data_IF_437394803973
#
_entry.id   IF_437394803973
#
_cell.length_a   1.000
_cell.length_b   1.000
_cell.length_c   1.000
_cell.angle_alpha   90.00
_cell.angle_beta   90.00
_cell.angle_gamma   90.00
#
_symmetry.space_group_name_H-M   'P 1'
#
loop_
_entity.id
_entity.type
_entity.pdbx_description
1 polymer ?
#
# COMPACT_ATOMS: atom_id res chain seq x y z
N UNK A 1 -32.07 -50.67 23.17
CA UNK A 1 -32.54 -49.63 23.27
C UNK A 1 -34.21 -49.57 23.21
N UNK A 2 -34.93 -50.28 24.65
CA UNK A 2 -36.65 -50.35 24.70
C UNK A 2 -37.20 -49.06 24.53
N UNK A 3 -37.70 -48.20 23.54
CA UNK A 3 -38.00 -47.36 23.40
C UNK A 3 -39.33 -47.36 24.20
N UNK A 4 -39.77 -46.49 24.51
CA UNK A 4 -40.92 -46.18 26.06
C UNK A 4 -42.11 -46.69 26.11
N UNK A 5 -42.05 -47.81 25.66
CA UNK A 5 -43.27 -49.05 25.69
C UNK A 5 -44.70 -48.38 25.09
N UNK A 6 -45.05 -46.87 24.57
CA UNK A 6 -45.54 -45.87 24.60
C UNK A 6 -45.12 -45.59 23.05
N UNK A 7 -46.14 -45.84 21.78
CA UNK A 7 -45.41 -45.15 20.62
C UNK A 7 -45.92 -43.81 20.12
N UNK A 8 -46.73 -42.91 21.38
CA UNK A 8 -46.81 -41.80 21.64
C UNK A 8 -45.65 -41.00 21.75
N UNK A 9 -45.00 -41.55 22.77
CA UNK A 9 -44.06 -40.73 23.78
C UNK A 9 -42.42 -40.76 22.75
N UNK A 10 -42.48 -42.12 21.75
CA UNK A 10 -41.68 -42.22 21.29
C UNK A 10 -41.68 -41.16 19.92
N UNK A 11 -43.19 -41.07 19.65
CA UNK A 11 -43.21 -40.28 17.98
C UNK A 11 -42.75 -38.66 18.93
N UNK A 12 -42.74 -38.54 20.21
CA UNK A 12 -42.85 -36.91 20.40
C UNK A 12 -41.07 -37.01 20.51
N UNK A 13 -40.47 -37.71 20.90
CA UNK A 13 -38.99 -38.03 20.89
C UNK A 13 -38.42 -37.73 19.91
N UNK A 14 -38.56 -38.19 18.73
CA UNK A 14 -38.01 -38.28 17.32
C UNK A 14 -38.53 -37.47 16.45
N UNK A 15 -40.22 -36.60 16.70
CA UNK A 15 -40.31 -35.27 16.05
C UNK A 15 -38.92 -34.13 16.64
N UNK A 16 -39.53 -34.44 18.72
CA UNK A 16 -38.52 -33.19 19.04
C UNK A 16 -36.82 -33.09 18.27
N UNK A 17 -36.49 -34.09 18.67
CA UNK A 17 -35.40 -34.50 18.00
C UNK A 17 -35.37 -33.83 16.85
N UNK A 18 -35.89 -34.47 15.93
CA UNK A 18 -35.58 -33.85 14.19
C UNK A 18 -36.11 -32.22 14.48
N UNK A 19 -37.21 -31.52 14.93
CA UNK A 19 -37.41 -29.93 15.46
C UNK A 19 -35.95 -28.87 15.86
N UNK A 20 -35.80 -29.75 16.51
CA UNK A 20 -34.35 -28.67 17.49
C UNK A 20 -33.23 -29.27 16.46
N UNK A 21 -32.86 -29.93 15.53
CA UNK A 21 -31.67 -29.91 14.80
C UNK A 21 -32.06 -29.40 13.65
N UNK A 22 -33.56 -29.37 12.88
CA UNK A 22 -33.42 -27.93 11.70
C UNK A 22 -33.32 -26.88 12.61
N UNK A 23 -34.00 -26.61 13.82
CA UNK A 23 -33.92 -25.11 13.90
C UNK A 23 -32.82 -24.53 14.40
N UNK A 24 -31.71 -25.80 14.91
CA UNK A 24 -29.88 -25.14 15.17
C UNK A 24 -29.36 -24.97 13.79
N UNK A 25 -29.95 -26.05 12.63
CA UNK A 25 -29.23 -26.04 11.67
C UNK A 25 -29.53 -24.23 10.71
N UNK A 26 -31.18 -24.28 10.86
CA UNK A 26 -31.77 -22.95 9.82
C UNK A 26 -30.87 -21.84 10.49
N UNK A 27 -31.00 -21.56 12.12
CA UNK A 27 -30.59 -20.60 12.97
C UNK A 27 -28.86 -20.06 12.45
N UNK A 28 -28.37 -21.31 12.82
CA UNK A 28 -26.96 -20.99 12.16
C UNK A 28 -26.56 -20.70 10.55
N UNK A 29 -27.22 -21.08 9.40
CA UNK A 29 -27.64 -20.64 8.13
C UNK A 29 -28.42 -19.31 8.26
N UNK A 30 -29.28 -18.86 8.79
CA UNK A 30 -29.81 -17.55 8.60
C UNK A 30 -28.42 -16.70 9.13
N UNK A 31 -27.89 -16.95 10.18
CA UNK A 31 -26.83 -15.89 10.51
C UNK A 31 -25.42 -15.93 10.39
N UNK A 32 -25.22 -16.58 8.88
CA UNK A 32 -24.27 -16.74 8.08
C UNK A 32 -24.72 -16.03 6.76
N UNK A 33 -26.07 -15.99 6.44
CA UNK A 33 -26.61 -15.49 5.40
C UNK A 33 -26.10 -14.20 5.80
N UNK A 34 -26.96 -13.76 6.87
CA UNK A 34 -27.15 -12.51 7.20
C UNK A 34 -25.95 -11.36 7.57
N UNK A 35 -24.26 -12.48 8.16
CA UNK A 35 -23.51 -11.71 8.23
C UNK A 35 -23.00 -11.82 6.40
N UNK A 36 -23.21 -12.36 5.86
CA UNK A 36 -22.92 -12.22 4.70
C UNK A 36 -23.23 -11.33 3.81
N UNK A 37 -24.37 -11.43 4.14
CA UNK A 37 -25.00 -9.61 3.30
C UNK A 37 -24.62 -8.49 3.85
N UNK A 38 -24.19 -8.46 5.19
CA UNK A 38 -23.69 -7.25 5.29
C UNK A 38 -22.31 -7.02 5.58
N UNK A 39 -21.48 -8.30 4.93
CA UNK A 39 -20.23 -7.97 4.78
C UNK A 39 -20.08 -7.20 3.15
N UNK A 40 -20.77 -7.77 2.72
CA UNK A 40 -21.14 -7.62 1.08
C UNK A 40 -20.96 -6.00 0.43
N UNK A 41 -22.03 -5.62 1.48
CA UNK A 41 -22.16 -4.30 1.04
C UNK A 41 -20.67 -3.24 1.41
N UNK A 42 -20.67 -4.12 2.44
CA UNK A 42 -18.46 -3.13 2.78
C UNK A 42 -17.64 -3.41 1.71
N UNK A 43 -17.40 -4.43 1.09
CA UNK A 43 -17.20 -4.82 0.28
C UNK A 43 -17.17 -4.37 -1.36
N UNK A 44 -18.61 -3.81 -1.56
CA UNK A 44 -18.97 -3.28 -2.53
C UNK A 44 -18.43 -1.99 -2.40
N UNK A 45 -18.43 -1.19 -1.22
CA UNK A 45 -18.09 0.15 -0.83
C UNK A 45 -16.86 0.26 -1.44
N UNK A 46 -16.21 -0.61 -0.69
CA UNK A 46 -14.40 -0.71 -0.95
C UNK A 46 -13.89 -1.18 -2.31
N UNK A 47 -14.54 -1.67 -3.02
CA UNK A 47 -14.45 -1.92 -4.68
C UNK A 47 -14.70 -1.52 -5.21
N UNK A 48 -15.86 -0.16 -4.64
CA UNK A 48 -16.48 1.08 -5.62
C UNK A 48 -14.96 1.98 -5.08
N UNK A 49 -14.82 2.24 -4.09
CA UNK A 49 -13.63 3.15 -4.00
C UNK A 49 -12.29 2.75 -4.32
N UNK A 50 -12.45 1.55 -4.63
CA UNK A 50 -11.03 0.66 -5.29
C UNK A 50 -10.50 1.06 -6.63
N UNK A 51 -11.70 0.99 -7.39
CA UNK A 51 -12.14 1.10 -8.72
C UNK A 51 -12.12 2.45 -9.11
N UNK A 52 -12.87 3.01 -8.61
CA UNK A 52 -13.36 4.70 -8.76
C UNK A 52 -14.64 4.55 -9.31
N UNK A 53 -15.28 5.76 -9.02
CA UNK A 53 -16.63 5.87 -9.71
C UNK A 53 -16.42 6.74 -11.55
N UNK A 54 -17.29 6.13 -12.38
CA UNK A 54 -16.75 6.74 -13.56
C UNK A 54 -17.41 7.73 -13.83
N UNK A 55 -17.42 8.17 -14.63
CA UNK A 55 -18.19 9.91 -15.14
C UNK A 55 -19.58 9.09 -15.73
N UNK A 56 -20.29 10.17 -14.73
CA UNK A 56 -21.69 10.05 -15.25
C UNK A 56 -22.13 11.50 -16.16
N UNK A 57 -23.41 11.92 -16.98
CA UNK A 57 -23.21 13.09 -17.16
C UNK A 57 -23.95 14.24 -16.02
N UNK A 58 -22.95 14.98 -15.84
CA UNK A 58 -23.48 16.26 -15.21
C UNK A 58 -22.53 15.52 -13.54
N UNK A 59 -21.76 14.83 -13.61
CA UNK A 59 -20.72 14.51 -11.95
C UNK A 59 -19.93 13.84 -12.87
N UNK A 60 -18.62 14.73 -12.43
CA UNK A 60 -17.01 13.89 -12.70
C UNK A 60 -16.92 12.70 -11.65
N UNK A 61 -16.33 12.16 -12.50
CA UNK A 61 -15.79 10.56 -12.11
C UNK A 61 -15.06 10.78 -10.70
N UNK A 62 -14.65 9.89 -10.10
CA UNK A 62 -14.08 9.72 -9.03
C UNK A 62 -12.73 9.10 -9.29
N UNK A 63 -11.52 9.27 -8.90
CA UNK A 63 -10.45 8.85 -9.52
C UNK A 63 -10.62 7.73 -8.23
N UNK A 64 -10.20 6.34 -8.54
CA UNK A 64 -9.54 5.58 -7.86
C UNK A 64 -8.55 5.51 -7.49
N UNK A 65 -8.14 4.07 -6.42
CA UNK A 65 -6.95 3.89 -5.36
C UNK A 65 -5.68 3.76 -6.61
N UNK A 66 -5.76 2.96 -7.66
CA UNK A 66 -4.67 2.94 -9.14
C UNK A 66 -4.45 4.31 -9.62
N UNK A 67 -4.97 4.71 -10.17
CA UNK A 67 -5.24 6.04 -10.75
C UNK A 67 -4.63 7.15 -10.01
N UNK A 68 -4.74 6.84 -8.75
CA UNK A 68 -4.05 7.96 -7.79
C UNK A 68 -2.41 7.64 -7.30
N UNK A 69 -2.72 6.25 -7.66
CA UNK A 69 -0.93 5.72 -7.50
C UNK A 69 -0.44 6.14 -8.51
N UNK A 70 -0.73 6.06 -9.74
CA UNK A 70 0.02 5.94 -10.67
C UNK A 70 0.44 7.52 -10.58
N UNK A 71 -0.45 8.32 -10.24
CA UNK A 71 0.04 10.31 -10.38
C UNK A 71 0.89 10.27 -9.34
N UNK A 72 1.36 9.25 -8.15
CA UNK A 72 2.64 9.68 -7.09
C UNK A 72 3.44 9.10 -7.49
N UNK A 73 3.67 7.74 -8.68
CA UNK A 73 4.17 7.49 -9.11
C UNK A 73 5.33 8.01 -10.06
N UNK A 74 4.50 8.74 -10.89
CA UNK A 74 4.94 9.94 -11.88
C UNK A 74 5.72 11.19 -10.97
N UNK A 75 4.72 11.70 -9.90
CA UNK A 75 5.69 12.49 -9.23
C UNK A 75 6.76 12.38 -8.67
N UNK A 76 6.70 10.76 -8.19
CA UNK A 76 8.31 10.87 -7.07
C UNK A 76 9.08 10.56 -8.64
N UNK A 77 9.15 10.12 -9.77
CA UNK A 77 10.08 9.76 -10.64
C UNK A 77 10.44 10.63 -11.30
N UNK A 78 9.44 12.19 -11.06
CA UNK A 78 10.09 13.48 -11.57
C UNK A 78 11.01 13.74 -10.50
N UNK A 79 10.35 13.76 -8.90
CA UNK A 79 11.39 14.27 -7.95
C UNK A 79 12.67 13.44 -7.84
N UNK A 80 13.02 12.38 -8.22
CA UNK A 80 13.92 11.57 -8.12
C UNK A 80 14.58 12.15 -9.55
N UNK A 81 14.32 12.54 -10.75
CA UNK A 81 15.13 13.17 -11.69
C UNK A 81 16.04 14.10 -11.30
N UNK A 82 15.13 14.85 -10.50
CA UNK A 82 15.53 16.64 -10.02
C UNK A 82 16.95 15.95 -9.18
N UNK A 83 16.44 14.75 -8.84
CA UNK A 83 18.44 14.65 -7.62
C UNK A 83 18.91 14.00 -8.01
N UNK A 84 18.79 13.61 -9.47
CA UNK A 84 20.03 12.92 -9.92
C UNK A 84 21.10 13.85 -10.62
N UNK A 85 21.98 13.66 -11.00
CA UNK A 85 22.94 14.08 -11.85
C UNK A 85 22.38 14.25 -13.19
N UNK A 86 22.06 14.99 -14.17
CA UNK A 86 21.57 15.13 -15.28
C UNK A 86 21.89 15.85 -16.12
N UNK A 87 23.40 15.98 -16.83
CA UNK A 87 24.34 16.85 -17.95
C UNK A 87 23.98 18.07 -17.48
N UNK A 88 23.42 18.82 -16.34
CA UNK A 88 23.50 20.15 -16.26
C UNK A 88 22.16 20.43 -16.32
N UNK A 89 20.71 19.54 -16.35
CA UNK A 89 19.51 20.30 -16.55
C UNK A 89 18.94 19.40 -15.13
N UNK A 90 19.35 19.12 -13.87
CA UNK A 90 18.67 19.08 -12.89
C UNK A 90 18.55 20.01 -11.69
N UNK A 91 17.74 19.96 -10.59
CA UNK A 91 18.06 20.69 -9.59
C UNK A 91 19.32 20.48 -8.66
N UNK A 92 19.77 19.55 -8.54
CA UNK A 92 21.24 18.92 -7.88
C UNK A 92 22.44 19.65 -8.66
N UNK A 93 22.43 19.45 -10.43
CA UNK A 93 23.31 19.96 -11.11
C UNK A 93 23.59 21.71 -10.95
N UNK A 94 22.32 22.31 -10.73
CA UNK A 94 22.66 23.62 -10.84
C UNK A 94 23.22 24.27 -9.33
N UNK A 95 22.67 23.58 -7.57
CA UNK A 95 23.54 23.65 -6.56
C UNK A 95 24.83 23.30 -6.56
N UNK A 96 25.04 22.40 -7.50
CA UNK A 96 26.55 21.49 -7.71
C UNK A 96 27.62 22.95 -8.46
N UNK A 97 27.03 23.01 -9.56
CA UNK A 97 27.44 24.35 -9.98
C UNK A 97 27.74 26.00 -9.28
N UNK A 98 26.38 25.54 -8.41
CA UNK A 98 26.37 27.29 -7.59
C UNK A 98 27.54 26.89 -6.41
N UNK A 99 27.70 26.16 -5.98
CA UNK A 99 28.76 25.77 -4.98
C UNK A 99 30.11 25.74 -5.85
N UNK A 100 30.07 25.30 -6.36
CA UNK A 100 31.53 25.51 -7.42
C UNK A 100 31.98 26.79 -7.86
N UNK A 101 30.94 27.50 -8.20
CA UNK A 101 31.36 29.24 -8.38
C UNK A 101 31.30 29.60 -6.70
N UNK A 102 31.04 29.44 -5.94
CA UNK A 102 30.83 29.85 -4.33
C UNK A 102 32.10 29.78 -4.08
N UNK A 103 32.90 28.76 -4.19
CA UNK A 103 34.13 27.75 -3.44
C UNK A 103 35.28 29.27 -4.22
N UNK A 104 35.11 29.44 -5.47
CA UNK A 104 35.97 29.80 -6.53
C UNK A 104 35.88 31.34 -5.70
N UNK A 105 34.75 32.34 -5.28
CA UNK A 105 34.74 33.21 -4.98
C UNK A 105 34.94 33.56 -3.40
N UNK A 106 34.97 32.78 -2.91
CA UNK A 106 35.01 32.62 -1.00
C UNK A 106 35.95 31.08 -1.22
N UNK A 107 37.29 31.37 -1.77
CA UNK A 107 38.28 30.27 -1.13
C UNK A 107 38.56 30.01 0.64
N UNK A 108 37.63 29.11 0.67
CA UNK A 108 38.05 28.75 2.45
C UNK A 108 39.42 28.57 2.88
N UNK A 109 39.60 29.56 3.91
CA UNK A 109 41.36 29.85 4.40
C UNK A 109 42.21 28.90 5.09
N UNK A 110 41.25 27.73 4.98
CA UNK A 110 41.97 26.39 5.17
C UNK A 110 42.25 25.22 4.28
N UNK A 111 42.02 25.67 3.12
CA UNK A 111 42.35 24.59 2.05
C UNK A 111 43.95 25.10 2.20
N UNK A 112 44.80 23.71 2.76
CA UNK A 112 46.12 23.17 2.65
C UNK A 112 46.32 22.74 1.63
N UNK A 113 47.00 23.67 0.29
CA UNK A 113 47.70 23.11 -1.04
C UNK A 113 48.38 21.26 -1.13
N UNK A 114 48.30 20.94 -1.26
CA UNK A 114 48.50 19.47 -1.82
C UNK A 114 49.82 19.22 -1.12
N UNK A 115 50.28 18.42 -0.26
CA UNK A 115 51.91 18.10 -0.11
C UNK A 115 52.32 18.01 -1.47
N UNK A 116 53.94 18.92 -1.64
CA UNK A 116 54.62 18.67 -2.44
C UNK A 116 55.03 16.78 -2.75
N UNK A 117 54.82 16.51 -3.89
CA UNK A 117 55.77 14.98 -4.07
C UNK A 117 57.03 15.03 -3.42
N UNK A 118 57.10 14.26 -2.67
CA UNK A 118 58.34 13.47 -1.84
C UNK A 118 59.41 13.36 -2.82
N UNK A 119 61.21 14.38 -2.79
CA UNK A 119 61.85 14.14 -3.75
C UNK A 119 62.52 12.20 -3.71
N UNK A 120 63.02 12.06 -4.90
CA UNK A 120 63.14 10.95 -5.14
C UNK A 120 64.23 10.69 -3.93
N UNK A 121 64.53 9.06 -3.39
CA UNK A 121 65.38 9.21 -2.30
C UNK A 121 66.71 8.27 -3.52
N UNK A 122 67.76 8.95 -3.14
CA UNK A 122 69.34 8.84 -3.66
C UNK A 122 69.50 7.49 -2.31
N UNK A 123 69.55 6.44 -3.49
CA UNK A 123 69.58 5.80 -3.26
C UNK A 123 71.89 5.89 -3.10
N UNK A 124 72.27 5.31 -2.17
CA UNK A 124 73.75 5.15 -1.72
C UNK A 124 74.30 3.98 -1.50
N UNK A 125 75.00 3.35 -2.15
CA UNK A 125 75.60 2.15 -1.59
C UNK A 125 76.71 2.42 -0.80
#
# INVERSE_FOLDING_TARGET
>A
MDATGIPALDAVLVWGGVASVVTAVGTVLWRITRGVLHLSRRVEEFMDDWAGAEERPGVPGRPGVMARLGGFEDRMTRVEHELYPNSGGSLRDAVDLANQRLALMCPDPDEEPPPPPAPPSAATS
#
